data_IF_115352005210
#
_entry.id   IF_115352005210
#
_cell.length_a   1.000
_cell.length_b   1.000
_cell.length_c   1.000
_cell.angle_alpha   90.00
_cell.angle_beta   90.00
_cell.angle_gamma   90.00
#
_symmetry.space_group_name_H-M   'P 1'
#
loop_
_entity.id
_entity.type
_entity.pdbx_description
1 polymer ?
#
# COMPACT_ATOMS: atom_id res chain seq x y z
N UNK A 1 30.28 -31.22 -1.30
CA UNK A 1 29.36 -30.68 0.04
C UNK A 1 28.30 -31.45 -0.61
N UNK A 2 28.15 -32.46 0.83
CA UNK A 2 27.02 -33.80 0.85
C UNK A 2 25.82 -33.18 1.74
N UNK A 3 24.74 -33.77 0.73
CA UNK A 3 23.41 -33.44 1.36
C UNK A 3 23.00 -34.43 2.70
N UNK A 4 22.48 -34.02 3.34
CA UNK A 4 22.16 -34.77 5.02
C UNK A 4 20.87 -34.98 4.91
N UNK A 5 20.83 -36.82 4.89
CA UNK A 5 19.55 -37.08 5.03
C UNK A 5 18.87 -36.80 5.99
N UNK A 6 17.52 -36.90 6.19
CA UNK A 6 16.94 -36.38 7.71
C UNK A 6 15.48 -37.30 7.00
N UNK A 7 15.60 -38.14 8.39
CA UNK A 7 14.49 -39.40 8.47
C UNK A 7 13.21 -38.83 9.25
N UNK A 8 12.02 -39.15 8.27
CA UNK A 8 10.47 -38.92 9.19
C UNK A 8 10.50 -39.69 9.97
N UNK A 9 9.86 -39.73 11.43
CA UNK A 9 9.79 -40.16 12.82
C UNK A 9 8.25 -40.08 12.57
N UNK A 10 7.14 -40.43 11.99
CA UNK A 10 5.90 -40.30 12.60
C UNK A 10 5.67 -41.05 13.95
N UNK A 11 4.95 -40.67 14.86
CA UNK A 11 4.21 -40.82 15.73
C UNK A 11 3.02 -40.99 16.05
N UNK A 12 1.91 -41.82 15.43
CA UNK A 12 0.77 -42.08 15.06
C UNK A 12 0.20 -42.38 16.98
N UNK A 13 -0.43 -41.05 18.08
CA UNK A 13 -1.06 -42.27 18.81
C UNK A 13 -2.40 -41.58 18.73
N UNK A 14 -3.11 -42.11 18.66
CA UNK A 14 -5.05 -42.07 18.62
C UNK A 14 -4.61 -42.86 20.07
N UNK A 15 -5.29 -41.95 21.28
CA UNK A 15 -6.03 -42.29 22.15
C UNK A 15 -7.05 -41.81 22.45
N UNK A 16 -8.51 -42.60 22.20
CA UNK A 16 -9.92 -42.59 22.69
C UNK A 16 -9.56 -42.98 24.26
N UNK A 17 -10.12 -41.56 24.87
CA UNK A 17 -10.76 -42.19 26.09
C UNK A 17 -11.77 -42.04 26.69
N UNK A 18 -12.97 -42.44 26.47
CA UNK A 18 -14.32 -42.20 26.66
C UNK A 18 -14.00 -42.72 28.73
N UNK A 19 -14.61 -41.04 29.34
CA UNK A 19 -15.04 -41.96 30.81
C UNK A 19 -15.87 -40.73 31.03
N UNK A 20 -17.09 -40.94 31.09
CA UNK A 20 -17.62 -40.39 31.44
C UNK A 20 -18.03 -39.91 33.23
N UNK A 21 -17.80 -39.12 33.85
CA UNK A 21 -17.61 -38.34 35.12
C UNK A 21 -18.61 -37.08 36.03
N UNK A 22 -20.28 -37.53 35.45
CA UNK A 22 -21.30 -36.55 36.16
C UNK A 22 -20.72 -35.94 37.46
N UNK A 23 -20.03 -34.84 37.90
CA UNK A 23 -19.78 -33.96 39.18
C UNK A 23 -20.99 -33.47 38.12
N UNK A 24 -22.31 -33.56 39.42
CA UNK A 24 -22.92 -31.91 39.68
C UNK A 24 -22.42 -30.83 40.30
N UNK A 25 -21.70 -30.09 39.65
CA UNK A 25 -21.10 -28.65 40.26
C UNK A 25 -22.25 -27.60 40.00
N UNK A 26 -22.71 -27.46 41.51
CA UNK A 26 -23.49 -26.42 41.16
C UNK A 26 -22.99 -25.23 40.47
N UNK A 27 -23.80 -24.87 39.70
CA UNK A 27 -23.53 -23.72 38.73
C UNK A 27 -24.06 -22.27 39.59
N UNK A 28 -23.02 -21.79 40.06
CA UNK A 28 -23.10 -20.49 40.63
C UNK A 28 -22.77 -19.33 39.29
N UNK A 29 -23.75 -19.34 38.99
CA UNK A 29 -23.50 -18.46 37.55
C UNK A 29 -23.34 -17.04 38.43
N UNK A 30 -21.84 -16.90 38.40
CA UNK A 30 -21.10 -15.28 39.06
C UNK A 30 -20.98 -15.43 37.90
N UNK A 31 -22.22 -14.17 36.89
CA UNK A 31 -21.89 -13.29 35.79
C UNK A 31 -20.69 -12.37 36.64
N UNK A 32 -19.39 -13.18 36.53
CA UNK A 32 -18.42 -12.31 36.21
C UNK A 32 -18.45 -11.64 34.98
N UNK A 33 -19.32 -10.22 35.12
CA UNK A 33 -19.10 -9.51 33.91
C UNK A 33 -17.91 -9.00 33.67
N UNK A 34 -16.96 -9.94 32.47
CA UNK A 34 -15.65 -9.83 32.39
C UNK A 34 -15.65 -8.27 31.65
N UNK A 35 -15.38 -7.19 32.22
CA UNK A 35 -14.86 -5.91 31.65
C UNK A 35 -13.83 -6.09 31.08
N UNK A 36 -13.11 -7.19 30.34
CA UNK A 36 -12.00 -7.14 29.95
C UNK A 36 -12.50 -7.33 28.15
N UNK A 37 -13.63 -7.05 27.87
CA UNK A 37 -14.15 -7.69 26.61
C UNK A 37 -14.64 -6.92 25.20
N UNK A 38 -15.05 -5.66 25.48
CA UNK A 38 -15.67 -4.68 24.24
C UNK A 38 -14.79 -3.66 23.88
N UNK A 39 -13.65 -4.21 23.13
CA UNK A 39 -12.46 -2.89 23.05
C UNK A 39 -13.06 -2.80 21.79
N UNK A 40 -13.62 -1.87 21.19
CA UNK A 40 -13.68 -1.66 19.61
C UNK A 40 -12.54 -0.57 18.96
N UNK A 41 -12.42 -0.83 17.55
CA UNK A 41 -11.48 0.07 16.83
C UNK A 41 -12.05 0.76 16.28
N UNK A 42 -12.35 2.19 16.10
CA UNK A 42 -13.13 2.91 15.44
C UNK A 42 -12.42 3.77 14.64
N UNK A 43 -11.27 4.07 14.65
CA UNK A 43 -10.49 4.26 13.50
C UNK A 43 -9.35 4.24 13.36
N UNK A 44 -8.82 4.24 11.89
CA UNK A 44 -6.79 4.50 11.95
C UNK A 44 -6.87 5.64 11.17
N UNK A 45 -5.52 6.26 11.45
CA UNK A 45 -4.80 7.39 10.89
C UNK A 45 -3.71 7.33 10.45
N UNK A 46 -2.91 7.14 9.40
CA UNK A 46 -3.72 7.48 8.03
C UNK A 46 -4.17 5.88 7.78
N UNK A 47 -5.26 5.87 6.59
CA UNK A 47 -6.28 5.19 6.25
C UNK A 47 -5.14 4.57 4.86
N UNK A 48 -4.29 5.32 4.18
CA UNK A 48 -3.43 5.10 3.07
C UNK A 48 -2.45 5.40 3.48
N UNK A 49 -1.03 4.24 3.14
CA UNK A 49 0.19 4.47 3.40
C UNK A 49 1.39 3.94 2.16
N UNK A 50 2.28 4.36 1.52
CA UNK A 50 3.56 3.78 0.43
C UNK A 50 4.15 2.73 1.20
N UNK A 51 4.01 1.39 0.31
CA UNK A 51 4.52 0.17 0.42
C UNK A 51 6.59 0.55 0.64
N UNK A 52 6.48 -0.24 1.34
CA UNK A 52 8.25 -0.62 1.40
C UNK A 52 8.87 0.38 2.59
N UNK A 53 7.75 1.06 3.29
CA UNK A 53 8.52 2.24 4.57
C UNK A 53 7.30 1.78 5.64
N UNK A 54 8.38 1.98 6.72
CA UNK A 54 7.38 1.27 7.83
C UNK A 54 6.43 3.35 8.11
N UNK A 55 6.05 2.96 8.49
CA UNK A 55 4.62 4.43 8.83
C UNK A 55 4.00 4.29 10.36
N UNK A 56 3.98 5.19 11.05
CA UNK A 56 2.98 5.25 12.32
C UNK A 56 2.01 5.56 12.18
N UNK A 57 0.94 4.51 12.55
CA UNK A 57 -0.29 4.28 12.38
C UNK A 57 -1.02 4.80 13.78
N UNK A 58 -1.88 5.48 14.11
CA UNK A 58 -2.89 5.80 15.06
C UNK A 58 -3.91 5.25 15.05
N UNK A 59 -4.18 4.73 16.29
CA UNK A 59 -5.18 3.53 16.07
C UNK A 59 -6.27 4.63 17.25
N UNK A 60 -7.39 4.84 17.08
CA UNK A 60 -8.57 5.19 17.78
C UNK A 60 -9.51 4.11 18.16
N UNK A 61 -9.13 3.90 19.40
CA UNK A 61 -10.03 2.76 20.68
C UNK A 61 -11.04 3.08 21.42
N UNK A 62 -11.54 2.58 21.54
CA UNK A 62 -12.70 2.85 22.87
C UNK A 62 -13.03 1.07 23.95
N UNK A 63 -12.50 1.48 25.07
CA UNK A 63 -12.23 2.66 25.71
C UNK A 63 -11.02 3.40 25.47
N UNK A 64 -11.05 4.73 26.09
CA UNK A 64 -9.54 5.01 25.76
C UNK A 64 -8.77 5.26 27.13
N UNK A 65 -8.93 3.87 27.88
CA UNK A 65 -8.29 3.87 28.94
C UNK A 65 -6.92 2.55 28.61
N UNK A 66 -6.75 1.73 27.16
CA UNK A 66 -5.73 1.40 26.67
C UNK A 66 -4.68 1.71 26.58
N UNK A 67 -3.78 1.31 27.45
CA UNK A 67 -2.43 1.81 27.09
C UNK A 67 -1.32 1.48 26.22
N UNK A 68 -1.25 -0.10 25.98
CA UNK A 68 -0.17 -0.86 24.96
C UNK A 68 -1.25 -2.02 24.44
N UNK A 69 -0.77 -2.36 23.61
CA UNK A 69 -1.16 -3.43 22.91
C UNK A 69 -0.47 -3.90 21.39
N UNK A 70 -1.30 -4.75 20.43
CA UNK A 70 -0.76 -5.58 19.46
C UNK A 70 -1.75 -5.06 17.90
N UNK A 71 -1.44 -4.47 16.83
CA UNK A 71 -1.26 -4.05 15.72
C UNK A 71 -1.57 -5.38 14.85
N UNK A 72 -2.59 -5.75 14.05
CA UNK A 72 -2.38 -6.67 13.54
C UNK A 72 -2.53 -6.29 12.00
N UNK A 73 -1.79 -6.59 10.84
CA UNK A 73 -1.79 -6.21 9.53
C UNK A 73 -1.60 -7.00 8.78
N UNK A 74 -2.86 -7.69 8.34
CA UNK A 74 -3.37 -8.76 7.69
C UNK A 74 -2.94 -9.78 8.02
N UNK A 75 -1.73 -10.68 8.27
CA UNK A 75 -0.94 -11.68 8.65
C UNK A 75 0.12 -11.28 10.01
N UNK A 76 0.75 -10.42 9.71
CA UNK A 76 2.14 -9.65 10.44
C UNK A 76 0.90 -8.87 12.05
N UNK A 77 1.32 -8.91 12.96
CA UNK A 77 1.33 -8.61 14.22
C UNK A 77 2.02 -7.60 14.46
N UNK A 78 2.33 -7.03 14.87
CA UNK A 78 3.50 -6.10 15.59
C UNK A 78 2.65 -5.52 17.05
N UNK A 79 3.82 -5.03 17.94
CA UNK A 79 3.50 -4.72 19.09
C UNK A 79 3.46 -2.73 19.22
N UNK A 80 2.97 -2.72 19.76
CA UNK A 80 2.33 -1.01 19.82
C UNK A 80 2.64 -0.64 21.39
N UNK A 81 3.58 0.26 21.56
CA UNK A 81 4.12 0.78 22.69
C UNK A 81 3.65 1.95 23.30
N UNK A 82 3.50 1.71 24.92
CA UNK A 82 2.35 2.80 25.16
C UNK A 82 2.13 4.39 24.95
N UNK A 83 1.76 4.67 24.80
CA UNK A 83 1.28 6.63 24.01
C UNK A 83 0.35 7.08 25.42
N UNK A 84 0.68 7.96 25.62
CA UNK A 84 -0.09 9.31 26.46
C UNK A 84 -1.57 8.96 25.91
N UNK A 85 -2.26 8.89 27.05
CA UNK A 85 -3.87 8.52 26.49
C UNK A 85 -4.06 9.84 25.73
N UNK A 86 -5.11 9.26 24.66
CA UNK A 86 -5.98 8.41 24.43
C UNK A 86 -5.86 7.38 23.16
N UNK A 87 -4.59 8.27 22.37
CA UNK A 87 -4.10 7.71 21.25
C UNK A 87 -3.20 6.51 21.09
N UNK A 88 -3.05 4.90 20.79
CA UNK A 88 -2.42 4.25 19.99
C UNK A 88 -1.44 4.29 18.71
N UNK A 89 -0.57 4.35 19.21
CA UNK A 89 0.24 4.52 18.14
C UNK A 89 1.49 2.96 17.65
N UNK A 90 1.12 3.19 16.71
CA UNK A 90 1.65 1.27 15.83
C UNK A 90 2.70 1.74 14.89
N UNK A 91 4.02 1.21 14.50
CA UNK A 91 4.06 1.34 13.33
C UNK A 91 4.58 0.41 12.62
N UNK A 92 4.24 0.35 11.32
CA UNK A 92 3.63 -0.10 10.18
C UNK A 92 5.35 -1.69 9.92
N UNK A 93 4.39 -2.81 9.95
CA UNK A 93 5.59 -3.83 8.94
C UNK A 93 6.09 -3.14 7.24
N UNK A 94 6.66 -3.62 7.07
CA UNK A 94 7.09 -3.41 5.22
C UNK A 94 5.77 -4.05 4.67
N UNK A 95 4.79 -3.20 4.10
CA UNK A 95 3.89 -4.09 3.45
C UNK A 95 4.11 -3.83 1.82
N UNK A 96 3.89 -4.75 1.07
CA UNK A 96 3.72 -4.77 -0.37
C UNK A 96 1.84 -4.03 -0.53
N UNK A 97 2.11 -3.49 -1.98
CA UNK A 97 0.49 -2.76 -2.55
C UNK A 97 -0.46 -3.81 -1.92
N UNK A 98 -1.31 -3.30 -1.67
CA UNK A 98 -2.88 -3.44 -1.75
C UNK A 98 -3.36 -3.34 -0.42
N UNK A 99 -4.97 -3.85 -0.54
CA UNK A 99 -5.66 -3.76 0.91
C UNK A 99 -5.42 -4.70 2.05
N UNK A 100 -5.06 -4.37 3.37
CA UNK A 100 -4.96 -4.84 4.40
C UNK A 100 -5.93 -4.46 5.56
N UNK A 101 -6.64 -5.94 6.06
CA UNK A 101 -7.57 -5.93 7.56
C UNK A 101 -6.80 -5.29 8.96
N UNK A 102 -7.11 -4.17 9.32
CA UNK A 102 -5.97 -3.86 10.41
C UNK A 102 -6.98 -4.18 11.42
N UNK A 103 -6.14 -5.13 12.68
CA UNK A 103 -7.60 -5.21 13.64
C UNK A 103 -6.18 -4.86 15.37
N UNK A 104 -6.91 -4.41 16.33
CA UNK A 104 -6.47 -4.12 17.34
C UNK A 104 -6.54 -5.03 18.51
N UNK A 105 -5.49 -5.83 19.28
CA UNK A 105 -5.26 -6.60 20.38
C UNK A 105 -4.68 -6.33 21.26
N UNK A 106 -5.58 -6.34 22.77
CA UNK A 106 -4.53 -5.79 23.94
C UNK A 106 -3.83 -7.36 24.53
N UNK A 107 -3.84 -8.49 23.99
CA UNK A 107 -3.49 -9.68 24.43
C UNK A 107 -2.97 -10.73 23.65
N UNK A 108 -3.20 -10.07 22.66
CA UNK A 108 -2.92 -10.88 21.16
C UNK A 108 -3.27 -12.07 20.93
N UNK A 109 -4.64 -12.25 21.37
CA UNK A 109 -5.31 -13.56 21.28
C UNK A 109 -6.82 -12.92 20.91
N UNK A 110 -7.66 -12.01 21.86
CA UNK A 110 -8.74 -11.10 21.28
C UNK A 110 -8.57 -9.97 20.52
N UNK A 111 -9.43 -9.92 19.25
CA UNK A 111 -9.29 -9.32 18.16
C UNK A 111 -10.51 -8.37 17.59
N UNK A 112 -10.15 -7.07 17.66
CA UNK A 112 -11.36 -6.14 17.52
C UNK A 112 -12.26 -6.32 15.99
N UNK A 113 -12.85 -5.57 15.82
CA UNK A 113 -13.22 -5.36 14.37
C UNK A 113 -12.22 -4.85 13.39
N UNK A 114 -12.47 -5.22 12.13
CA UNK A 114 -10.89 -4.78 11.10
C UNK A 114 -11.82 -3.91 10.57
N UNK A 115 -10.76 -2.77 10.21
CA UNK A 115 -10.69 -1.68 9.65
C UNK A 115 -9.98 -1.95 7.88
N UNK A 116 -9.90 -1.32 6.92
CA UNK A 116 -9.28 -2.04 5.76
C UNK A 116 -7.95 -0.50 5.44
N UNK A 117 -6.76 -1.39 5.41
CA UNK A 117 -5.74 0.24 5.06
C UNK A 117 -5.32 -0.25 3.76
N UNK A 118 -5.03 0.88 3.25
CA UNK A 118 -4.81 1.14 1.79
C UNK A 118 -3.42 1.07 1.51
N UNK A 119 -2.31 0.48 0.85
CA UNK A 119 -1.12 0.69 0.70
C UNK A 119 -0.74 0.41 -0.79
N UNK A 120 -0.18 1.60 -0.97
CA UNK A 120 -0.08 2.13 -2.77
C UNK A 120 1.42 2.34 -2.73
N UNK A 121 1.51 1.87 -3.72
CA UNK A 121 2.78 1.67 -4.54
C UNK A 121 3.52 3.24 -4.79
N UNK A 122 4.34 4.24 -4.63
CA UNK A 122 4.81 5.18 -5.23
C UNK A 122 5.64 4.74 -6.14
N UNK A 123 5.64 5.08 -7.60
CA UNK A 123 6.32 4.74 -8.33
C UNK A 123 7.17 6.13 -8.66
N UNK A 124 8.06 5.94 -7.69
CA UNK A 124 9.51 7.20 -7.70
C UNK A 124 10.17 7.70 -9.32
N UNK A 125 10.12 6.35 -10.12
CA UNK A 125 11.00 6.22 -11.28
C UNK A 125 9.80 6.58 -12.12
N UNK A 126 8.48 6.60 -12.26
CA UNK A 126 7.66 7.23 -12.72
C UNK A 126 7.53 9.02 -12.27
N UNK A 127 7.53 9.38 -11.84
CA UNK A 127 7.72 11.06 -10.91
C UNK A 127 9.21 11.51 -11.75
N UNK A 128 10.13 10.71 -11.24
CA UNK A 128 11.44 11.48 -12.01
C UNK A 128 11.51 11.49 -13.91
N UNK A 129 10.93 10.44 -13.96
CA UNK A 129 10.85 10.29 -15.90
C UNK A 129 9.91 11.42 -16.39
N UNK A 130 9.08 11.55 -15.39
CA UNK A 130 7.92 12.47 -15.63
C UNK A 130 8.69 14.26 -15.89
N UNK A 131 9.41 14.49 -14.38
CA UNK A 131 9.90 15.46 -14.20
C UNK A 131 10.90 15.97 -15.53
N UNK A 132 11.78 14.83 -15.95
CA UNK A 132 13.11 15.05 -16.29
C UNK A 132 12.14 15.20 -18.40
N UNK A 133 11.21 14.97 -18.22
CA UNK A 133 10.50 15.05 -19.35
C UNK A 133 10.06 16.52 -19.38
N UNK A 134 9.15 17.43 -18.53
CA UNK A 134 9.11 18.22 -18.30
C UNK A 134 9.70 19.43 -18.50
N UNK A 135 10.69 18.87 -17.92
CA UNK A 135 12.50 19.97 -17.67
C UNK A 135 12.93 19.89 -18.74
N UNK A 136 13.00 19.22 -20.08
CA UNK A 136 13.72 18.98 -21.49
C UNK A 136 13.40 19.90 -21.99
N UNK A 137 11.44 19.63 -22.18
CA UNK A 137 10.55 20.54 -23.11
C UNK A 137 10.93 21.98 -22.38
N UNK A 138 10.89 22.12 -21.26
CA UNK A 138 10.69 23.30 -21.01
C UNK A 138 12.36 24.48 -21.05
N UNK A 139 13.22 23.75 -20.62
CA UNK A 139 14.46 24.37 -21.07
C UNK A 139 14.44 24.12 -22.40
N UNK A 140 14.41 22.93 -23.32
CA UNK A 140 14.68 22.81 -24.53
C UNK A 140 13.84 24.29 -25.16
N UNK A 141 12.83 24.36 -24.93
CA UNK A 141 12.01 25.24 -25.84
C UNK A 141 12.18 26.81 -25.19
N UNK A 142 13.02 26.80 -24.11
CA UNK A 142 13.80 28.15 -23.61
C UNK A 142 14.65 28.59 -24.24
N UNK A 143 15.73 27.52 -24.53
CA UNK A 143 16.78 27.70 -25.52
C UNK A 143 16.38 28.25 -26.84
N UNK A 144 15.48 27.50 -27.39
CA UNK A 144 15.02 27.82 -28.63
C UNK A 144 14.39 29.13 -29.06
N UNK A 145 13.88 29.93 -27.79
CA UNK A 145 13.29 31.17 -27.51
C UNK A 145 14.13 31.86 -27.84
N UNK A 146 15.29 31.97 -26.91
CA UNK A 146 16.26 32.08 -26.57
C UNK A 146 17.13 32.78 -28.38
N UNK A 147 17.16 31.79 -29.03
CA UNK A 147 18.00 31.55 -30.58
C UNK A 147 17.01 32.12 -31.25
N UNK A 148 15.95 32.42 -31.41
CA UNK A 148 14.89 33.22 -31.99
C UNK A 148 14.78 34.79 -31.77
N UNK A 149 15.10 35.14 -30.43
CA UNK A 149 15.15 36.57 -29.76
C UNK A 149 16.49 37.05 -30.13
N UNK A 150 17.64 36.10 -29.82
CA UNK A 150 18.69 37.08 -30.26
C UNK A 150 19.37 36.68 -31.43
N UNK A 151 18.89 35.63 -32.31
CA UNK A 151 19.67 35.19 -33.89
C UNK A 151 18.80 35.83 -34.45
N UNK A 152 19.26 36.89 -35.46
CA UNK A 152 18.94 37.43 -37.03
C UNK A 152 18.79 36.14 -37.85
N UNK A 153 17.97 34.91 -37.45
CA UNK A 153 17.45 33.95 -38.66
C UNK A 153 16.94 34.67 -39.30
N UNK A 154 17.38 35.36 -40.25
CA UNK A 154 16.44 35.24 -41.48
C UNK A 154 16.01 33.77 -42.15
N UNK A 155 14.67 33.18 -42.16
CA UNK A 155 14.65 32.39 -42.60
C UNK A 155 14.44 32.34 -44.08
N UNK A 156 16.04 31.74 -44.71
CA UNK A 156 16.14 31.44 -45.95
C UNK A 156 15.33 30.19 -46.49
N UNK A 157 13.61 30.54 -46.14
CA UNK A 157 13.03 29.34 -47.02
C UNK A 157 13.12 30.15 -48.42
N UNK A 158 14.41 29.93 -48.82
CA UNK A 158 14.75 29.92 -50.53
C UNK A 158 13.20 29.14 -50.76
N UNK A 159 11.97 29.28 -51.31
CA UNK A 159 11.27 29.18 -51.82
C UNK A 159 11.29 27.91 -52.96
N UNK A 160 11.95 27.07 -52.81
CA UNK A 160 11.81 25.60 -53.34
C UNK A 160 9.89 25.36 -54.08
N UNK A 161 9.92 26.42 -54.97
CA UNK A 161 8.97 26.30 -55.95
C UNK A 161 8.39 24.91 -55.71
N UNK A 162 6.80 24.65 -55.26
CA UNK A 162 6.25 23.40 -55.41
C UNK A 162 6.34 23.06 -56.80
N UNK A 163 6.94 21.46 -57.54
CA UNK A 163 7.02 21.39 -58.75
C UNK A 163 5.49 21.08 -58.98
N UNK A 164 4.90 22.22 -59.69
CA UNK A 164 3.67 22.37 -60.10
C UNK A 164 3.76 21.40 -61.42
N UNK A 165 3.29 20.60 -61.22
CA UNK A 165 2.35 19.95 -62.24
C UNK A 165 2.01 20.05 -63.36
N UNK A 166 3.22 20.02 -64.41
CA UNK A 166 3.86 20.25 -65.27
C UNK A 166 2.78 19.52 -66.69
N UNK A 167 2.76 18.63 -66.40
CA UNK A 167 2.67 17.37 -67.49
C UNK A 167 1.26 16.79 -67.12
N UNK A 168 0.44 17.42 -68.11
CA UNK A 168 -0.53 16.73 -68.97
C UNK A 168 -1.59 17.90 -69.77
N UNK A 169 -1.04 18.64 -70.86
CA UNK A 169 -1.95 19.10 -72.15
C UNK A 169 -1.09 18.86 -72.92
N UNK A 170 -1.53 17.39 -73.50
CA UNK A 170 -1.20 16.74 -75.27
C UNK A 170 -2.46 16.29 -75.59
N UNK A 171 -3.08 16.86 -76.36
CA UNK A 171 -3.77 16.58 -77.65
C UNK A 171 -5.69 16.28 -77.14
N UNK A 172 -5.98 17.49 -77.61
CA UNK A 172 -7.65 17.67 -77.67
C UNK A 172 -7.67 18.37 -79.09
N UNK A 173 -7.05 17.85 -80.30
CA UNK A 173 -7.20 18.29 -81.65
C UNK A 173 -7.73 16.81 -82.28
N UNK A 174 -8.55 16.88 -82.41
CA UNK A 174 -9.35 15.49 -83.37
C UNK A 174 -10.71 15.00 -83.16
N UNK A 175 -11.79 15.82 -83.63
CA UNK A 175 -12.86 15.41 -83.62
C UNK A 175 -13.89 16.97 -84.32
#
# INVERSE_FOLDING_TARGET
MAPAEYDDIYDDSSSDFRSAERHKISKHEDESEDSSTNIKLLSINPFRISSGKKTDIIFEIQPDTIKEGYGRFGETIVSCPSTSQPIIICQTPKLSPGEFQISFSIDNHTWTNSIPLFVYQTNFTFQIILTIILFGFGFGGLILAFIVMNGNMDPNLKSKKPAALSHNLRNADYL
#
